data_IF_441854924138
#
_entry.id   IF_441854924138
#
_cell.length_a   1.000
_cell.length_b   1.000
_cell.length_c   1.000
_cell.angle_alpha   90.00
_cell.angle_beta   90.00
_cell.angle_gamma   90.00
#
_symmetry.space_group_name_H-M   'P 1'
#
loop_
_entity.id
_entity.type
_entity.pdbx_description
1 polymer ?
#
# COMPACT_ATOMS: atom_id res chain seq x y z
N UNK A 1 4.83 -4.11 7.48
CA UNK A 1 3.31 -4.46 7.09
C UNK A 1 2.80 -4.80 8.01
N UNK A 2 1.92 -4.35 8.10
CA UNK A 2 0.60 -4.19 9.42
C UNK A 2 -0.97 -5.11 9.21
N UNK A 3 -1.40 -4.82 8.08
CA UNK A 3 -2.14 -6.05 7.71
C UNK A 3 -2.45 -6.30 6.02
N UNK A 4 -3.06 -7.35 6.15
CA UNK A 4 -3.60 -8.05 4.38
C UNK A 4 -4.53 -8.73 4.87
N UNK A 5 -5.14 -8.04 3.84
CA UNK A 5 -6.95 -8.38 3.72
C UNK A 5 -7.19 -8.83 2.40
N UNK A 6 -7.96 -9.90 2.18
CA UNK A 6 -8.43 -10.38 1.12
C UNK A 6 -9.58 -9.88 0.61
N UNK A 7 -9.91 -8.69 -0.60
CA UNK A 7 -11.15 -8.27 -1.27
C UNK A 7 -11.36 -8.97 -2.75
N UNK A 8 -12.11 -10.27 -2.74
CA UNK A 8 -12.56 -10.44 -3.94
C UNK A 8 -10.99 -11.17 -5.07
N UNK A 9 -11.27 -10.93 -6.07
CA UNK A 9 -9.63 -10.99 -6.94
C UNK A 9 -8.60 -9.97 -6.38
N UNK A 10 -9.00 -8.84 -5.15
CA UNK A 10 -7.82 -8.00 -4.79
C UNK A 10 -7.53 -8.32 -3.97
N UNK A 11 -6.30 -8.03 -3.28
CA UNK A 11 -5.31 -8.07 -1.65
C UNK A 11 -4.97 -6.61 -1.51
N UNK A 12 -5.68 -6.16 -0.20
CA UNK A 12 -5.16 -5.09 0.19
C UNK A 12 -4.34 -5.19 1.31
N UNK A 13 -3.15 -4.25 1.06
CA UNK A 13 -2.16 -4.40 2.25
C UNK A 13 -1.50 -3.18 3.08
N UNK A 14 -1.80 -3.05 3.87
CA UNK A 14 -1.79 -1.88 4.74
C UNK A 14 -0.26 -1.89 5.35
N UNK A 15 0.57 -0.51 4.86
CA UNK A 15 1.86 -0.36 5.21
C UNK A 15 2.05 0.85 5.98
N UNK A 16 2.75 0.55 7.21
CA UNK A 16 3.33 1.52 8.17
C UNK A 16 5.13 1.85 7.15
N UNK A 17 4.94 3.54 6.74
CA UNK A 17 6.00 3.90 6.10
C UNK A 17 7.12 4.43 7.34
N UNK A 18 8.31 3.52 7.37
CA UNK A 18 9.54 3.52 8.41
C UNK A 18 9.99 4.92 8.43
N UNK A 19 9.58 6.02 9.48
CA UNK A 19 10.52 6.86 9.89
C UNK A 19 9.53 8.09 10.28
N UNK A 20 7.98 7.53 9.57
CA UNK A 20 6.88 9.00 9.00
C UNK A 20 5.61 8.77 9.95
N UNK A 21 5.24 7.52 10.33
CA UNK A 21 4.25 6.98 11.55
C UNK A 21 2.99 6.91 10.12
N UNK A 22 3.31 7.59 9.06
CA UNK A 22 2.23 7.75 7.87
C UNK A 22 1.50 6.09 7.35
N UNK A 23 0.67 5.81 6.92
CA UNK A 23 0.30 4.96 6.79
C UNK A 23 0.02 4.55 5.13
N UNK A 24 0.28 4.08 4.24
CA UNK A 24 -0.18 4.05 2.74
C UNK A 24 -0.98 2.53 2.35
N UNK A 25 -1.68 2.35 2.00
CA UNK A 25 -2.49 1.45 1.16
C UNK A 25 -1.93 1.12 0.07
N UNK A 26 -1.37 -0.38 -0.25
CA UNK A 26 -1.12 -1.27 -1.91
C UNK A 26 -2.63 -2.00 -1.86
N UNK A 27 -2.79 -2.35 -3.08
CA UNK A 27 -3.19 -2.92 -3.86
C UNK A 27 -2.83 -4.01 -4.97
N UNK A 28 -2.57 -5.65 -4.38
CA UNK A 28 -2.60 -6.44 -5.24
C UNK A 28 -3.21 -7.52 -6.13
N UNK A 29 -2.71 -8.12 -7.25
CA UNK A 29 -3.82 -9.46 -7.39
C UNK A 29 -4.21 -10.30 -6.22
N UNK A 30 -4.74 -11.54 -5.91
CA UNK A 30 -4.85 -12.42 -5.49
C UNK A 30 -3.49 -13.04 -5.92
N UNK A 31 -3.41 -13.70 -7.40
CA UNK A 31 -1.88 -14.33 -7.52
C UNK A 31 -0.74 -13.42 -7.51
N UNK A 32 -1.03 -12.29 -7.35
CA UNK A 32 0.30 -11.50 -6.76
C UNK A 32 0.50 -11.79 -5.40
N UNK A 33 -0.46 -11.36 -4.87
CA UNK A 33 -0.16 -11.55 -3.58
C UNK A 33 0.69 -12.69 -2.79
N UNK A 34 -0.42 -13.98 -3.00
CA UNK A 34 -0.12 -15.68 -3.27
C UNK A 34 1.78 -16.02 -3.74
N UNK A 35 2.38 -15.23 -4.96
CA UNK A 35 3.75 -15.11 -5.50
C UNK A 35 5.05 -14.71 -4.47
N UNK A 36 4.12 -13.75 -4.06
CA UNK A 36 5.49 -12.68 -2.46
C UNK A 36 5.12 -13.33 -1.44
N UNK A 37 4.57 -14.02 -1.23
CA UNK A 37 4.00 -14.93 0.22
C UNK A 37 4.55 -14.33 1.55
N UNK A 38 3.76 -12.54 1.00
CA UNK A 38 3.86 -11.88 2.26
C UNK A 38 3.17 -12.19 3.72
N UNK A 39 3.91 -12.18 4.56
CA UNK A 39 3.74 -12.32 5.68
C UNK A 39 3.86 -10.67 6.94
N UNK A 40 2.71 -10.70 7.92
CA UNK A 40 3.04 -9.92 9.12
C UNK A 40 3.83 -9.56 9.27
N UNK A 41 4.43 -8.03 9.43
CA UNK A 41 5.39 -7.77 10.31
C UNK A 41 6.65 -7.82 9.27
N UNK A 42 6.88 -7.87 7.92
CA UNK A 42 7.76 -8.14 7.25
C UNK A 42 7.86 -6.66 6.85
N UNK A 43 8.80 -6.35 6.29
CA UNK A 43 9.33 -4.94 5.59
C UNK A 43 9.55 -5.39 3.86
N UNK A 44 8.82 -4.80 3.20
CA UNK A 44 8.68 -4.79 1.91
C UNK A 44 8.75 -3.22 1.02
N UNK A 45 9.04 -3.38 0.22
CA UNK A 45 9.19 -1.98 -0.73
C UNK A 45 8.26 -1.95 -1.78
N UNK A 46 6.57 -0.80 -1.33
CA UNK A 46 6.15 -0.22 -2.45
C UNK A 46 6.88 0.52 -3.37
N UNK A 47 6.10 -0.02 -4.58
CA UNK A 47 6.44 0.68 -6.25
C UNK A 47 5.17 2.11 -6.44
N UNK A 48 5.32 3.08 -6.45
CA UNK A 48 4.07 3.42 -6.79
C UNK A 48 3.73 3.30 -8.06
N UNK A 49 2.25 3.17 -8.49
CA UNK A 49 1.72 2.94 -10.19
C UNK A 49 1.36 4.28 -10.53
N UNK A 50 0.70 5.14 -9.58
CA UNK A 50 0.20 6.35 -9.70
C UNK A 50 0.67 7.34 -9.34
N UNK A 51 1.32 8.44 -9.78
CA UNK A 51 1.61 9.46 -8.24
C UNK A 51 0.56 10.81 -9.18
N UNK A 52 -0.53 11.73 -8.42
CA UNK A 52 -0.70 13.02 -8.59
C UNK A 52 -0.65 13.75 -8.16
N UNK A 53 0.25 14.82 -7.98
CA UNK A 53 0.00 16.19 -6.95
C UNK A 53 -1.43 16.91 -7.17
N UNK A 54 -1.87 17.30 -5.89
CA UNK A 54 -2.68 18.36 -6.09
C UNK A 54 -2.22 19.45 -5.11
N UNK A 55 -2.50 20.65 -5.94
CA UNK A 55 -2.46 21.75 -5.82
C UNK A 55 -3.57 22.16 -4.65
N UNK A 56 -3.24 22.88 -3.68
CA UNK A 56 -4.43 23.72 -2.79
C UNK A 56 -4.91 24.86 -3.65
N UNK A 57 -5.93 24.81 -3.71
CA UNK A 57 -6.70 26.14 -4.83
C UNK A 57 -6.31 27.43 -3.67
N UNK A 58 -5.34 28.35 -4.52
CA UNK A 58 -4.63 29.51 -3.52
C UNK A 58 -5.61 30.29 -3.66
N UNK A 59 -6.67 30.52 -2.54
CA UNK A 59 -7.80 31.55 -2.34
C UNK A 59 -6.94 32.62 -2.14
N UNK A 60 -6.87 33.83 -2.80
CA UNK A 60 -6.73 34.72 -2.07
C UNK A 60 -7.87 36.23 -1.68
#
# INVERSE_FOLDING_TARGET
>A
MRHIQSVGPAVRIELLVRGTGKTVEAELSRDGAERLALSPGETVYARPRRIQTFVEDYQI
#
